data_IF_998362199244
#
_entry.id   IF_998362199244
#
_cell.length_a   1.000
_cell.length_b   1.000
_cell.length_c   1.000
_cell.angle_alpha   90.00
_cell.angle_beta   90.00
_cell.angle_gamma   90.00
#
_symmetry.space_group_name_H-M   'P 1'
#
loop_
_entity.id
_entity.type
_entity.pdbx_description
1 polymer ?
#
# COMPACT_ATOMS: atom_id res chain seq x y z
N UNK A 1 -15.13 -1.37 12.63
CA UNK A 1 -14.12 -1.04 12.64
C UNK A 1 -13.60 -0.59 11.35
N UNK A 2 -12.32 0.80 11.14
CA UNK A 2 -11.98 1.18 10.15
C UNK A 2 -10.83 -0.06 9.37
N UNK A 3 -11.28 0.40 8.34
CA UNK A 3 -10.38 -0.35 7.49
C UNK A 3 -9.03 0.29 6.96
N UNK A 4 -8.03 -0.60 7.34
CA UNK A 4 -6.27 -0.16 7.25
C UNK A 4 -6.00 0.09 5.91
N UNK A 5 -4.97 1.04 5.57
CA UNK A 5 -4.60 1.00 4.32
C UNK A 5 -3.83 -0.60 3.34
N UNK A 6 -3.28 -1.22 4.98
CA UNK A 6 -2.69 -2.13 4.66
C UNK A 6 -3.83 -3.36 3.75
N UNK A 7 -4.88 -3.45 4.72
CA UNK A 7 -6.07 -4.43 3.85
C UNK A 7 -6.73 -3.36 2.47
N UNK A 8 -6.90 -2.11 2.60
CA UNK A 8 -6.98 -1.41 0.99
C UNK A 8 -6.48 -2.10 -0.26
N UNK A 9 -4.58 -2.05 0.49
CA UNK A 9 -3.94 -2.23 -0.70
C UNK A 9 -3.99 -4.14 -0.86
N UNK A 10 -3.85 -5.10 -0.15
CA UNK A 10 -3.98 -6.16 -0.19
C UNK A 10 -5.52 -6.84 -1.12
N UNK A 11 -6.86 -5.72 -0.53
CA UNK A 11 -8.12 -5.61 -1.62
C UNK A 11 -7.74 -5.38 -2.73
N UNK A 12 -7.02 -4.11 -2.69
CA UNK A 12 -6.80 -3.65 -4.69
C UNK A 12 -6.14 -4.60 -5.05
N UNK A 13 -4.55 -5.05 -4.54
CA UNK A 13 -4.04 -6.42 -5.18
C UNK A 13 -4.79 -7.32 -5.55
N UNK A 14 -5.44 -7.66 -4.58
CA UNK A 14 -6.66 -9.18 -4.87
C UNK A 14 -7.44 -8.60 -5.85
N UNK A 15 -8.22 -7.66 -6.47
CA UNK A 15 -9.34 -6.91 -7.87
C UNK A 15 -8.04 -7.07 -8.58
N UNK A 16 -6.80 -6.60 -8.67
CA UNK A 16 -6.37 -6.73 -10.10
C UNK A 16 -5.57 -7.97 -9.86
N UNK A 17 -5.75 -9.15 -9.68
CA UNK A 17 -5.42 -10.49 -10.00
C UNK A 17 -4.11 -10.53 -9.36
N UNK A 18 -2.89 -9.80 -9.46
CA UNK A 18 -1.74 -9.44 -8.98
C UNK A 18 -1.00 -10.56 -7.47
N UNK A 19 -0.01 -11.58 -7.90
CA UNK A 19 0.04 -12.55 -6.86
C UNK A 19 1.04 -10.91 -5.95
N UNK A 20 1.30 -11.44 -4.32
CA UNK A 20 2.19 -10.50 -3.92
C UNK A 20 3.89 -10.54 -4.08
N UNK A 21 4.32 -11.78 -4.80
CA UNK A 21 5.11 -11.63 -5.40
C UNK A 21 5.75 -10.90 -6.45
N UNK A 22 4.73 -10.82 -7.38
CA UNK A 22 4.41 -10.05 -8.51
C UNK A 22 4.48 -8.42 -8.01
N UNK A 23 3.67 -7.85 -7.46
CA UNK A 23 3.96 -6.69 -6.61
C UNK A 23 5.19 -6.58 -5.79
N UNK A 24 5.83 -7.50 -4.88
CA UNK A 24 6.91 -7.13 -3.92
C UNK A 24 7.81 -6.80 -5.43
N UNK A 25 8.53 -7.35 -6.45
CA UNK A 25 8.93 -7.30 -7.70
C UNK A 25 8.64 -5.78 -8.26
N UNK A 26 7.65 -5.83 -8.01
CA UNK A 26 7.70 -4.16 -9.05
C UNK A 26 7.93 -3.18 -7.85
N UNK A 27 7.75 -3.28 -6.66
CA UNK A 27 8.15 -2.19 -5.35
C UNK A 27 9.69 -2.29 -5.61
N UNK A 28 10.46 -3.43 -6.15
CA UNK A 28 11.87 -3.63 -5.41
C UNK A 28 12.16 -4.04 -4.32
N UNK A 29 11.20 -4.96 -3.65
CA UNK A 29 11.35 -5.23 -2.78
C UNK A 29 11.16 -7.07 -2.11
N UNK A 30 11.90 -7.61 -1.74
CA UNK A 30 11.66 -9.35 -1.26
C UNK A 30 10.10 -9.28 -0.98
N UNK A 31 9.65 -10.99 -0.96
CA UNK A 31 8.17 -11.17 -0.88
C UNK A 31 8.28 -11.13 1.10
N UNK A 32 9.21 -12.01 1.71
CA UNK A 32 9.41 -11.49 3.18
C UNK A 32 9.40 -9.75 3.33
N UNK A 33 9.86 -8.78 2.73
CA UNK A 33 9.77 -7.66 3.49
C UNK A 33 8.57 -7.27 2.93
N UNK A 34 7.55 -7.38 2.19
CA UNK A 34 6.41 -7.05 1.64
C UNK A 34 5.43 -7.79 2.39
N UNK A 35 5.79 -9.45 2.67
CA UNK A 35 5.05 -9.60 4.14
C UNK A 35 4.65 -9.19 5.04
N UNK A 36 5.90 -8.47 5.82
CA UNK A 36 6.15 -7.67 6.63
C UNK A 36 5.50 -6.61 6.88
N UNK A 37 5.87 -6.13 6.07
CA UNK A 37 5.01 -4.73 5.44
C UNK A 37 3.40 -4.66 5.67
N UNK A 38 2.77 -5.77 4.77
CA UNK A 38 1.27 -5.81 4.84
C UNK A 38 0.67 -5.77 6.75
N UNK A 39 1.72 -6.73 7.45
CA UNK A 39 1.39 -7.07 8.65
C UNK A 39 1.77 -5.52 10.03
N UNK A 40 2.41 -5.23 9.89
CA UNK A 40 2.98 -3.51 10.04
C UNK A 40 2.55 -2.24 10.20
N UNK A 41 3.29 -1.51 10.61
CA UNK A 41 2.98 0.24 10.41
C UNK A 41 3.50 0.53 8.91
N UNK A 42 2.71 0.86 8.09
CA UNK A 42 2.48 0.80 6.29
C UNK A 42 2.60 2.69 5.72
N UNK A 43 2.34 3.10 6.42
CA UNK A 43 2.12 4.44 5.63
C UNK A 43 3.67 5.00 5.50
N UNK A 44 4.56 4.91 6.10
CA UNK A 44 5.81 5.65 5.54
C UNK A 44 6.24 4.70 3.88
N UNK A 45 5.85 3.27 3.95
CA UNK A 45 6.42 2.67 2.79
C UNK A 45 5.36 2.70 1.64
N UNK A 46 4.15 3.19 1.91
CA UNK A 46 3.26 3.67 1.09
C UNK A 46 3.44 5.04 0.04
N UNK A 47 4.05 5.90 1.07
CA UNK A 47 4.10 7.08 0.84
C UNK A 47 5.64 7.36 -0.57
N UNK A 48 6.53 6.37 0.03
CA UNK A 48 7.93 6.26 -1.40
C UNK A 48 7.09 5.25 -2.75
N UNK A 49 6.16 4.27 -2.15
CA UNK A 49 5.65 3.71 -3.62
C UNK A 49 4.24 4.11 -3.91
N UNK A 50 3.86 5.22 -4.01
CA UNK A 50 2.33 6.21 -4.12
C UNK A 50 2.28 5.53 -5.81
N UNK A 51 3.10 6.28 -6.86
CA UNK A 51 3.42 6.35 -7.87
C UNK A 51 2.80 4.67 -8.36
N UNK A 52 4.00 3.64 -8.09
CA UNK A 52 3.59 2.34 -8.40
C UNK A 52 2.73 1.83 -8.10
N UNK A 53 2.50 2.05 -6.72
CA UNK A 53 0.55 1.41 -6.76
C UNK A 53 -0.57 1.78 -7.30
N UNK A 54 -0.58 3.33 -7.61
CA UNK A 54 -1.52 3.80 -8.43
C UNK A 54 -1.73 3.20 -9.78
N UNK A 55 -0.13 3.42 -10.34
CA UNK A 55 -0.12 2.75 -12.05
C UNK A 55 -0.48 1.19 -11.50
N UNK A 56 -0.05 0.60 -11.42
CA UNK A 56 -0.31 -1.32 -11.19
C UNK A 56 -1.62 -1.59 -10.38
N UNK A 57 -1.95 -1.43 -9.09
CA UNK A 57 -3.27 -1.17 -8.39
C UNK A 57 -4.75 -0.63 -8.71
N UNK A 58 -4.37 0.80 -9.75
CA UNK A 58 -5.50 1.80 -10.11
C UNK A 58 -6.35 2.14 -8.54
N UNK A 59 -5.27 2.42 -7.51
CA UNK A 59 -5.99 2.78 -6.35
C UNK A 59 -5.48 4.34 -6.49
N UNK A 60 -6.03 5.43 -5.77
CA UNK A 60 -5.48 6.63 -5.33
C UNK A 60 -5.08 7.04 -4.08
N UNK A 61 -4.34 7.76 -3.57
CA UNK A 61 -3.49 8.30 -2.24
C UNK A 61 -3.81 9.24 -2.23
N UNK A 62 -4.24 9.56 -0.82
CA UNK A 62 -3.87 10.87 -0.18
C UNK A 62 -3.41 11.31 1.11
N UNK A 63 -2.54 12.14 0.82
CA UNK A 63 -1.67 12.62 2.03
C UNK A 63 -2.68 13.73 3.06
N UNK A 64 -3.04 12.89 4.28
CA UNK A 64 -3.55 14.10 5.58
C UNK A 64 -2.23 14.54 6.09
N UNK A 65 -2.47 15.98 6.18
CA UNK A 65 -1.53 16.60 7.06
C UNK A 65 -2.40 16.93 8.22
N UNK A 66 -1.75 16.43 9.50
CA UNK A 66 -2.98 16.65 10.77
C UNK A 66 -2.15 16.97 11.91
N UNK A 67 -2.37 17.07 13.05
CA UNK A 67 -1.83 18.15 14.34
C UNK A 67 -0.54 17.18 14.75
N UNK A 68 -0.90 15.46 14.71
CA UNK A 68 0.10 14.55 14.95
C UNK A 68 1.17 13.92 13.98
N UNK A 69 1.01 14.70 12.48
CA UNK A 69 1.79 14.84 11.98
C UNK A 69 1.62 14.23 10.20
N UNK A 70 2.36 13.12 8.95
CA UNK A 70 1.32 13.16 8.47
C UNK A 70 0.46 11.63 8.25
N UNK A 71 -0.30 11.47 7.62
CA UNK A 71 -1.26 10.26 7.31
C UNK A 71 -1.29 10.11 5.72
N UNK A 72 -1.23 8.69 5.60
CA UNK A 72 -1.80 8.16 4.16
C UNK A 72 -3.08 7.96 3.88
N UNK A 73 -3.80 8.16 3.36
CA UNK A 73 -5.12 7.20 2.98
C UNK A 73 -5.37 6.84 1.71
N UNK A 74 -5.47 5.45 1.57
CA UNK A 74 -5.72 4.70 -0.11
C UNK A 74 -7.77 4.45 -0.33
N UNK A 75 -7.46 5.35 -1.51
CA UNK A 75 -8.89 5.23 -1.96
C UNK A 75 -8.87 4.48 -2.70
N UNK A 76 -10.38 3.80 -2.68
CA UNK A 76 -10.66 2.62 -3.91
C UNK A 76 -11.50 3.25 -5.09
#
# INVERSE_FOLDING_TARGET
MEITNAEILEMARRRAGIPQKELAQALGVSLPTYSRWIKGNFDDVLLIHAHTFETILKVKFSVITGPQGKTVKITM
#
